data_IF_682572573897
#
_entry.id   IF_682572573897
#
_cell.length_a   1.000
_cell.length_b   1.000
_cell.length_c   1.000
_cell.angle_alpha   90.00
_cell.angle_beta   90.00
_cell.angle_gamma   90.00
#
_symmetry.space_group_name_H-M   'P 1'
#
loop_
_entity.id
_entity.type
_entity.pdbx_description
1 polymer ?
#
# COMPACT_ATOMS: atom_id res chain seq x y z
N UNK A 1 -43.04 1.85 -11.96
CA UNK A 1 -42.48 0.45 -11.31
C UNK A 1 -40.84 0.82 -12.30
N UNK A 2 -40.52 1.58 -12.87
CA UNK A 2 -39.07 1.77 -13.35
C UNK A 2 -38.59 2.26 -13.04
N UNK A 3 -38.97 3.96 -12.69
CA UNK A 3 -38.47 4.44 -11.78
C UNK A 3 -37.40 4.45 -10.86
N UNK A 4 -37.41 3.27 -10.26
CA UNK A 4 -36.74 2.89 -9.03
C UNK A 4 -35.51 2.59 -9.80
N UNK A 5 -35.82 1.50 -10.40
CA UNK A 5 -35.07 0.62 -11.40
C UNK A 5 -33.97 1.56 -11.85
N UNK A 6 -34.12 3.04 -12.61
CA UNK A 6 -32.78 3.92 -12.88
C UNK A 6 -32.48 4.60 -12.17
N UNK A 7 -32.92 5.22 -11.40
CA UNK A 7 -31.74 5.19 -9.72
C UNK A 7 -30.68 4.56 -9.34
N UNK A 8 -31.70 3.43 -8.87
CA UNK A 8 -30.58 2.25 -8.84
C UNK A 8 -29.15 1.82 -9.47
N UNK A 9 -29.20 1.69 -11.02
CA UNK A 9 -28.57 1.59 -11.86
C UNK A 9 -27.51 2.93 -12.10
N UNK A 10 -28.13 4.38 -12.31
CA UNK A 10 -27.44 5.45 -11.82
C UNK A 10 -26.67 5.32 -10.53
N UNK A 11 -26.73 5.02 -9.71
CA UNK A 11 -26.23 5.15 -8.51
C UNK A 11 -25.21 3.82 -8.58
N UNK A 12 -25.48 3.03 -8.91
CA UNK A 12 -23.94 1.94 -9.18
C UNK A 12 -23.48 2.03 -9.93
N UNK A 13 -23.41 2.94 -11.37
CA UNK A 13 -22.95 3.96 -12.16
C UNK A 13 -21.87 4.57 -11.84
N UNK A 14 -22.13 5.81 -10.64
CA UNK A 14 -21.54 6.44 -10.22
C UNK A 14 -20.66 6.09 -9.34
N UNK A 15 -20.95 5.29 -8.27
CA UNK A 15 -20.01 4.15 -7.05
C UNK A 15 -19.05 3.66 -8.33
N UNK A 16 -19.41 2.94 -9.06
CA UNK A 16 -18.48 2.14 -9.93
C UNK A 16 -17.56 3.71 -10.35
N UNK A 17 -18.01 4.32 -11.07
CA UNK A 17 -17.36 5.26 -11.78
C UNK A 17 -15.84 5.86 -10.26
N UNK A 18 -16.50 6.37 -9.62
CA UNK A 18 -15.97 7.07 -8.48
C UNK A 18 -15.17 6.13 -7.87
N UNK A 19 -15.34 4.55 -7.18
CA UNK A 19 -14.52 3.77 -7.51
C UNK A 19 -12.84 3.69 -8.10
N UNK A 20 -13.54 3.40 -9.60
CA UNK A 20 -12.46 2.99 -10.28
C UNK A 20 -11.44 4.65 -10.49
N UNK A 21 -12.29 5.98 -10.62
CA UNK A 21 -10.82 7.30 -10.59
C UNK A 21 -10.25 7.32 -9.26
N UNK A 22 -10.82 6.22 -8.02
CA UNK A 22 -10.16 6.48 -6.91
C UNK A 22 -8.63 5.49 -6.88
N UNK A 23 -8.68 4.72 -7.65
CA UNK A 23 -8.52 3.30 -7.48
C UNK A 23 -6.81 4.03 -8.91
N UNK A 24 -7.12 4.55 -10.03
CA UNK A 24 -6.22 4.93 -10.70
C UNK A 24 -5.41 6.17 -9.88
N UNK A 25 -5.81 6.79 -8.76
CA UNK A 25 -4.99 7.97 -7.88
C UNK A 25 -3.72 7.28 -7.17
N UNK A 26 -3.53 5.93 -6.63
CA UNK A 26 -3.12 5.47 -6.35
C UNK A 26 -1.88 4.64 -6.83
N UNK A 27 -2.16 4.24 -8.33
CA UNK A 27 -1.07 4.15 -8.71
C UNK A 27 0.04 4.02 -9.25
N UNK A 28 1.71 4.06 -8.85
CA UNK A 28 2.68 4.76 -9.74
C UNK A 28 2.78 4.70 -10.96
N UNK A 29 1.86 4.84 -12.11
CA UNK A 29 1.77 4.20 -13.71
C UNK A 29 2.70 5.85 -13.77
N UNK A 30 3.18 6.73 -13.52
CA UNK A 30 3.27 7.81 -14.07
C UNK A 30 5.39 7.19 -15.02
N UNK A 31 4.79 8.45 -16.31
CA UNK A 31 6.02 8.79 -17.37
C UNK A 31 6.75 9.55 -17.37
N UNK A 32 7.14 10.51 -15.87
CA UNK A 32 7.72 11.49 -15.66
C UNK A 32 8.61 11.70 -14.42
N UNK A 33 9.31 11.92 -14.34
CA UNK A 33 10.63 11.93 -13.21
C UNK A 33 10.26 13.07 -12.49
N UNK A 34 9.51 14.48 -12.96
CA UNK A 34 9.01 14.88 -11.99
C UNK A 34 7.29 15.08 -11.39
N UNK A 35 6.83 14.30 -11.93
CA UNK A 35 5.64 13.92 -11.53
C UNK A 35 5.19 12.26 -10.73
N UNK A 36 6.73 11.97 -10.48
CA UNK A 36 6.89 10.62 -9.70
C UNK A 36 6.81 11.34 -8.28
N UNK A 37 5.31 11.18 -7.75
CA UNK A 37 5.74 12.42 -6.41
C UNK A 37 4.59 10.84 -5.60
N UNK A 38 5.54 11.12 -4.15
CA UNK A 38 4.63 10.47 -2.89
C UNK A 38 4.39 8.57 -3.28
N UNK A 39 4.82 8.02 -2.17
CA UNK A 39 4.70 6.58 -2.00
C UNK A 39 4.93 6.09 -3.40
N UNK A 40 5.60 6.41 -4.44
CA UNK A 40 7.21 5.74 -5.55
C UNK A 40 7.93 6.72 -6.02
N UNK A 41 9.00 5.87 -6.59
CA UNK A 41 10.57 6.51 -6.74
C UNK A 41 10.29 6.19 -8.21
N UNK A 42 11.35 7.21 -8.74
CA UNK A 42 12.12 6.94 -10.26
C UNK A 42 12.67 5.82 -10.39
N UNK A 43 12.29 4.48 -11.58
CA UNK A 43 13.29 3.56 -11.87
C UNK A 43 14.22 4.38 -12.97
N UNK A 44 15.18 3.05 -12.93
CA UNK A 44 15.94 2.91 -14.14
C UNK A 44 15.80 2.87 -15.79
N UNK A 45 14.73 2.51 -15.21
CA UNK A 45 13.79 2.35 -16.97
C UNK A 45 12.68 3.14 -17.21
N UNK A 46 13.02 4.27 -16.75
CA UNK A 46 11.71 5.54 -16.98
C UNK A 46 10.68 5.56 -16.79
N UNK A 47 10.36 4.76 -15.48
CA UNK A 47 9.14 4.81 -14.75
C UNK A 47 9.20 4.92 -13.65
N UNK A 48 8.29 5.34 -13.55
CA UNK A 48 7.63 5.49 -11.74
C UNK A 48 7.22 4.20 -11.10
N UNK A 49 7.78 3.88 -10.12
CA UNK A 49 7.35 2.30 -9.44
C UNK A 49 7.29 2.54 -7.63
N UNK A 50 6.28 1.65 -7.66
CA UNK A 50 5.89 1.25 -5.80
C UNK A 50 6.96 1.39 -5.56
N UNK A 51 7.17 1.69 -3.96
CA UNK A 51 8.24 1.68 -2.73
C UNK A 51 8.49 0.12 -2.35
N UNK A 52 10.08 0.04 -2.27
CA UNK A 52 9.56 -1.30 -1.94
C UNK A 52 9.56 -1.54 -0.33
N UNK A 53 8.66 -2.80 -0.28
CA UNK A 53 7.99 -3.28 1.14
C UNK A 53 8.67 -2.76 2.78
N UNK A 54 8.23 -1.63 3.49
CA UNK A 54 8.93 -1.67 4.32
C UNK A 54 9.20 0.13 4.23
N UNK A 55 9.22 0.76 3.24
CA UNK A 55 9.46 2.03 3.04
C UNK A 55 8.28 2.81 1.59
N UNK A 56 8.23 4.32 2.03
CA UNK A 56 6.81 5.14 1.98
C UNK A 56 7.63 6.85 1.64
N UNK A 57 6.57 7.31 1.31
CA UNK A 57 7.19 8.98 1.02
C UNK A 57 7.56 9.19 -0.34
N UNK A 58 8.05 10.59 -0.65
CA UNK A 58 8.94 11.21 -1.74
C UNK A 58 10.03 10.11 -2.04
N UNK A 59 10.24 9.66 -3.16
CA UNK A 59 11.24 8.66 -3.61
C UNK A 59 11.45 7.82 -2.67
N UNK A 60 10.68 7.02 -1.49
CA UNK A 60 10.48 5.67 -0.57
C UNK A 60 11.90 6.34 0.49
N UNK A 61 11.83 7.72 1.08
CA UNK A 61 12.78 8.35 1.88
C UNK A 61 12.74 7.75 3.44
N UNK A 62 11.21 7.60 4.08
CA UNK A 62 10.82 6.85 4.77
C UNK A 62 10.54 5.87 5.02
N UNK A 63 11.36 5.14 6.11
CA UNK A 63 10.56 3.90 6.62
C UNK A 63 9.57 3.66 7.24
N UNK A 64 8.90 2.51 7.06
CA UNK A 64 7.49 2.31 7.68
C UNK A 64 7.27 2.36 9.60
N UNK A 65 7.01 3.18 9.97
CA UNK A 65 6.62 3.41 11.68
C UNK A 65 6.05 2.49 12.22
N UNK A 66 6.43 1.78 13.58
CA UNK A 66 6.14 1.19 14.06
C UNK A 66 4.39 1.67 14.67
N UNK A 67 3.62 0.25 14.98
CA UNK A 67 3.45 -0.80 14.42
C UNK A 67 3.69 -1.16 13.18
N UNK A 68 3.48 -0.27 12.37
CA UNK A 68 3.33 -1.02 10.78
C UNK A 68 4.33 -1.25 9.93
N UNK A 69 4.31 -2.51 9.52
CA UNK A 69 5.11 -2.53 8.31
C UNK A 69 4.62 -3.50 6.99
N UNK A 70 5.38 -3.92 6.33
CA UNK A 70 5.34 -4.69 4.84
C UNK A 70 5.30 -3.59 4.18
N UNK A 71 4.08 -3.86 2.83
CA UNK A 71 3.55 -3.12 1.65
C UNK A 71 2.91 -2.26 2.00
N UNK A 72 2.88 -0.69 1.74
CA UNK A 72 2.00 0.41 1.91
C UNK A 72 2.02 0.98 3.21
N UNK A 73 3.24 -0.19 4.32
CA UNK A 73 2.80 0.06 5.76
C UNK A 73 1.05 -0.71 6.54
N UNK A 74 0.65 -1.34 5.53
CA UNK A 74 -0.43 -1.49 6.28
C UNK A 74 -0.34 -3.25 7.07
N UNK A 75 0.80 -3.87 7.15
CA UNK A 75 0.60 -4.89 8.25
C UNK A 75 1.26 -4.86 9.63
N UNK A 76 0.94 -4.80 10.65
CA UNK A 76 1.13 -4.87 11.99
C UNK A 76 1.72 -5.76 13.08
N UNK A 77 3.05 -4.97 13.74
CA UNK A 77 3.56 -6.08 14.51
C UNK A 77 3.34 -5.35 15.91
N UNK A 78 1.99 -5.04 16.17
CA UNK A 78 1.92 -4.32 17.81
C UNK A 78 1.74 -5.81 18.46
N UNK A 79 2.06 -7.03 18.28
CA UNK A 79 2.00 -8.18 18.77
C UNK A 79 3.38 -8.34 19.40
N UNK A 80 4.52 -7.81 19.39
CA UNK A 80 5.95 -7.79 18.84
C UNK A 80 6.04 -6.67 19.78
N UNK A 81 8.01 -6.97 20.20
CA UNK A 81 8.63 -5.51 21.05
C UNK A 81 9.37 -4.32 19.50
N UNK A 82 9.16 -3.08 19.59
CA UNK A 82 9.57 -2.34 18.67
C UNK A 82 11.12 -2.72 18.01
N UNK A 83 11.46 -2.77 19.07
CA UNK A 83 13.34 -3.42 18.71
C UNK A 83 13.21 -4.57 18.18
N UNK A 84 12.38 -5.32 17.61
CA UNK A 84 12.66 -6.57 16.78
C UNK A 84 11.37 -6.84 15.73
N UNK A 85 10.41 -5.34 15.25
CA UNK A 85 9.64 -5.28 14.15
C UNK A 85 10.60 -4.49 13.19
N UNK A 86 10.80 -5.54 12.46
CA UNK A 86 11.57 -4.70 10.90
C UNK A 86 10.51 -4.38 10.09
N UNK A 87 10.33 -3.51 9.03
CA UNK A 87 10.06 -2.50 8.78
C UNK A 87 9.32 -3.35 7.31
N UNK A 88 10.19 -3.83 6.68
CA UNK A 88 9.89 -5.04 5.78
C UNK A 88 9.61 -6.29 5.85
N UNK A 89 9.69 -6.97 6.99
CA UNK A 89 9.17 -8.39 7.52
C UNK A 89 8.49 -8.42 8.35
N UNK A 90 8.50 -7.51 9.48
CA UNK A 90 7.65 -7.57 10.72
C UNK A 90 8.53 -8.01 11.59
N UNK A 91 8.19 -8.75 12.49
CA UNK A 91 8.46 -9.54 13.70
C UNK A 91 9.75 -10.52 13.67
N UNK A 92 11.04 -9.86 14.21
CA UNK A 92 11.84 -11.16 14.02
C UNK A 92 11.72 -11.95 15.12
N UNK A 93 12.25 -12.98 15.24
CA UNK A 93 12.46 -13.80 16.62
C UNK A 93 14.26 -13.80 17.08
N UNK A 94 14.43 -13.95 18.22
CA UNK A 94 15.50 -13.70 18.36
C UNK A 94 16.79 -14.12 18.07
N UNK A 95 16.61 -15.00 16.90
CA UNK A 95 17.62 -15.65 15.50
C UNK A 95 17.32 -14.80 15.11
N UNK A 96 17.04 -13.97 14.28
CA UNK A 96 16.80 -13.30 12.92
C UNK A 96 15.78 -14.08 12.06
N UNK A 97 14.95 -14.86 12.84
CA UNK A 97 14.30 -15.81 11.82
C UNK A 97 12.51 -15.17 11.57
N UNK A 98 12.31 -14.91 10.81
CA UNK A 98 11.03 -14.63 10.43
C UNK A 98 9.83 -14.73 10.90
N UNK A 99 8.94 -14.49 11.98
CA UNK A 99 8.05 -15.40 12.64
C UNK A 99 7.07 -14.97 11.60
N UNK A 100 7.06 -15.99 10.95
CA UNK A 100 5.63 -16.39 9.69
C UNK A 100 4.42 -16.60 10.60
N UNK A 101 3.52 -15.54 11.17
CA UNK A 101 2.37 -16.12 11.75
C UNK A 101 2.07 -17.18 11.11
N UNK A 102 1.44 -18.43 11.76
CA UNK A 102 0.78 -19.23 11.02
C UNK A 102 -0.66 -19.48 11.37
N UNK A 103 -1.15 -19.29 10.60
CA UNK A 103 -2.52 -18.86 10.40
C UNK A 103 -2.55 -20.50 11.09
N UNK A 104 -3.32 -20.09 12.48
CA UNK A 104 -4.20 -21.16 12.73
C UNK A 104 -5.52 -21.29 12.16
N UNK A 105 -5.91 -22.74 12.06
CA UNK A 105 -6.87 -23.11 10.72
C UNK A 105 -8.01 -23.06 11.84
#
# INVERSE_FOLDING_TARGET
MQYRGIKYQTYVAVTTVCCTMLCTSLNCERKSKENCLEDCQWSKVDKCIDCPDGFYGINCSRQCRYPNYGKDCQQDCSHCNREICNSTVGCLTQDGTIERGTYEL
#
